data_IF_542854766132
#
_entry.id   IF_542854766132
#
_cell.length_a   1.000
_cell.length_b   1.000
_cell.length_c   1.000
_cell.angle_alpha   90.00
_cell.angle_beta   90.00
_cell.angle_gamma   90.00
#
_symmetry.space_group_name_H-M   'P 1'
#
loop_
_entity.id
_entity.type
_entity.pdbx_description
1 polymer ?
#
# COMPACT_ATOMS: atom_id res chain seq x y z
N UNK A 1 0.48 1.69 -10.27
CA UNK A 1 1.90 1.48 -10.61
C UNK A 1 1.86 0.62 -8.80
N UNK A 2 2.08 1.18 -7.74
CA UNK A 2 1.88 0.83 -6.42
C UNK A 2 1.32 -1.00 -6.70
N UNK A 3 -0.24 -0.49 -6.72
CA UNK A 3 -0.81 -1.85 -6.83
C UNK A 3 -0.19 -2.93 -7.79
N UNK A 4 -0.08 -2.54 -9.05
CA UNK A 4 0.05 -3.83 -9.91
C UNK A 4 1.44 -4.29 -10.04
N UNK A 5 2.28 -3.55 -9.22
CA UNK A 5 3.75 -4.25 -9.27
C UNK A 5 3.77 -5.87 -8.14
N UNK A 6 3.05 -5.64 -7.03
CA UNK A 6 2.65 -6.63 -6.12
C UNK A 6 2.16 -7.74 -6.70
N UNK A 7 0.76 -6.81 -7.63
CA UNK A 7 -0.06 -8.10 -7.80
C UNK A 7 0.15 -8.31 -8.84
N UNK A 8 1.30 -8.35 -9.65
CA UNK A 8 1.27 -9.42 -10.95
C UNK A 8 2.76 -10.13 -10.49
N UNK A 9 3.28 -9.48 -9.55
CA UNK A 9 4.42 -10.59 -8.78
C UNK A 9 3.66 -11.73 -8.15
N UNK A 10 3.21 -11.81 -7.64
CA UNK A 10 1.63 -12.55 -6.94
C UNK A 10 1.39 -13.75 -7.58
N UNK A 11 1.37 -14.68 -7.94
CA UNK A 11 0.44 -15.76 -8.78
C UNK A 11 -0.72 -15.79 -8.54
N UNK A 12 -1.34 -15.84 -7.61
CA UNK A 12 -2.90 -15.81 -7.27
C UNK A 12 -3.15 -14.64 -6.13
N UNK A 13 -3.23 -13.77 -6.47
CA UNK A 13 -3.67 -12.71 -4.62
C UNK A 13 -5.29 -12.56 -4.80
N UNK A 14 -5.80 -13.18 -3.81
CA UNK A 14 -7.05 -12.94 -3.27
C UNK A 14 -7.46 -12.11 -2.54
N UNK A 15 -6.96 -11.99 -1.34
CA UNK A 15 -7.19 -11.32 -0.55
C UNK A 15 -5.70 -9.84 -0.29
N UNK A 16 -6.72 -9.13 -0.12
CA UNK A 16 -5.83 -7.44 -0.41
C UNK A 16 -6.27 -7.06 0.81
N UNK A 17 -4.83 -6.45 1.65
CA UNK A 17 -4.88 -4.91 2.52
C UNK A 17 -4.45 -3.98 2.05
N UNK A 18 -4.86 -2.66 1.97
CA UNK A 18 -5.04 -1.52 1.36
C UNK A 18 -5.06 -0.72 2.61
N UNK A 19 -3.49 0.43 2.85
CA UNK A 19 -3.45 1.10 3.92
C UNK A 19 -3.34 2.30 3.70
N UNK A 20 -3.82 3.53 4.11
CA UNK A 20 -3.98 4.80 3.59
C UNK A 20 -4.72 4.45 2.09
N UNK A 21 -5.02 5.24 1.30
CA UNK A 21 -5.42 5.37 -0.48
C UNK A 21 -6.98 5.38 -0.26
N UNK A 22 -7.63 6.19 0.60
CA UNK A 22 -8.58 6.37 1.27
C UNK A 22 -9.46 7.05 -0.35
N UNK A 23 -9.03 7.63 -1.21
CA UNK A 23 -9.53 8.00 -2.38
C UNK A 23 -10.12 7.16 -3.45
N UNK A 24 -9.63 5.71 -3.34
CA UNK A 24 -10.19 4.54 -3.66
C UNK A 24 -9.50 4.14 -4.81
N UNK A 25 -8.33 4.84 -5.30
CA UNK A 25 -7.60 4.46 -6.53
C UNK A 25 -7.01 3.38 -6.36
N UNK A 26 -6.35 3.08 -5.23
CA UNK A 26 -5.40 1.19 -5.37
C UNK A 26 -6.34 0.38 -5.30
N UNK A 27 -7.67 0.72 -4.73
CA UNK A 27 -8.64 -0.54 -4.66
C UNK A 27 -9.36 -0.88 -5.75
N UNK A 28 -9.41 0.52 -6.42
CA UNK A 28 -10.18 0.56 -8.10
C UNK A 28 -9.22 -0.83 -8.67
N UNK A 29 -7.74 -0.24 -8.71
CA UNK A 29 -6.66 -0.70 -9.44
C UNK A 29 -6.84 -2.58 -9.26
N UNK A 30 -6.80 -2.75 -7.85
CA UNK A 30 -6.64 -4.28 -7.35
C UNK A 30 -8.05 -4.66 -7.76
N UNK A 31 -8.86 -4.50 -7.92
CA UNK A 31 -9.88 -4.92 -8.13
C UNK A 31 -10.29 -5.41 -9.85
N UNK A 32 -9.62 -5.15 -10.56
CA UNK A 32 -8.94 -5.19 -11.68
C UNK A 32 -8.48 -6.24 -11.90
N UNK A 33 -8.04 -7.28 -10.62
CA UNK A 33 -7.14 -8.29 -11.17
C UNK A 33 -8.85 -9.74 -10.59
N UNK A 34 -8.89 -10.74 -11.84
CA UNK A 34 -9.72 -11.20 -11.31
C UNK A 34 -9.57 -12.60 -10.59
N UNK A 35 -8.86 -12.80 -9.44
CA UNK A 35 -8.07 -13.63 -8.64
C UNK A 35 -9.34 -12.40 -7.17
N UNK A 36 -8.76 -11.49 -7.02
CA UNK A 36 -9.23 -10.94 -5.89
C UNK A 36 -11.04 -11.53 -5.56
N UNK A 37 -10.82 -11.99 -4.22
CA UNK A 37 -12.15 -11.61 -3.69
C UNK A 37 -12.22 -10.86 -2.77
N UNK A 38 -11.33 -10.36 -2.02
CA UNK A 38 -11.91 -9.44 -1.09
C UNK A 38 -10.09 -8.44 -0.90
N UNK A 39 -10.98 -7.29 -0.44
CA UNK A 39 -10.20 -6.32 -0.43
C UNK A 39 -10.34 -5.10 0.72
N UNK A 40 -9.35 -5.21 1.49
CA UNK A 40 -10.22 -4.26 3.27
C UNK A 40 -8.95 -3.48 2.63
N UNK A 41 -9.57 -2.31 3.18
CA UNK A 41 -9.51 -0.73 3.35
C UNK A 41 -8.89 -0.01 5.04
N UNK A 42 -7.70 0.30 5.37
CA UNK A 42 -7.66 0.26 6.21
C UNK A 42 -7.59 2.19 6.54
N UNK A 43 -8.47 3.12 7.01
CA UNK A 43 -7.69 3.95 6.44
C UNK A 43 -7.97 5.24 8.00
N UNK A 44 -7.24 5.72 8.56
CA UNK A 44 -7.48 6.52 9.66
C UNK A 44 -8.07 7.69 9.39
N UNK A 45 -8.73 7.85 8.45
CA UNK A 45 -9.18 9.60 8.08
C UNK A 45 -10.67 8.99 7.48
N UNK A 46 -11.83 9.04 8.07
CA UNK A 46 -13.03 8.38 7.41
C UNK A 46 -13.81 9.73 6.25
N UNK A 47 -12.82 11.29 6.77
CA UNK A 47 -13.42 11.90 6.01
C UNK A 47 -13.21 12.13 4.68
N UNK A 48 -12.05 11.37 4.34
CA UNK A 48 -11.07 11.37 2.92
C UNK A 48 -12.02 9.72 2.09
N UNK A 49 -12.82 9.08 2.73
CA UNK A 49 -13.43 8.48 1.78
C UNK A 49 -14.58 8.89 1.39
N UNK A 50 -15.33 9.97 2.50
CA UNK A 50 -16.51 10.91 2.00
C UNK A 50 -15.77 11.99 1.22
N UNK A 51 -15.22 12.32 1.08
CA UNK A 51 -15.10 13.45 0.30
C UNK A 51 -14.52 13.23 -1.23
N UNK A 52 -14.02 11.80 -0.97
CA UNK A 52 -13.40 11.16 -2.70
C UNK A 52 -14.80 10.44 -2.98
N UNK A 53 -15.79 10.38 -2.03
CA UNK A 53 -16.79 9.70 -3.01
C UNK A 53 -17.62 11.31 -3.39
N UNK A 54 -17.49 12.31 -3.28
CA UNK A 54 -18.49 13.39 -3.88
C UNK A 54 -17.64 14.02 -5.00
N UNK A 55 -16.27 14.23 -4.73
CA UNK A 55 -15.22 14.66 -5.88
C UNK A 55 -14.38 14.20 -6.59
N UNK A 56 -14.15 12.90 -6.37
CA UNK A 56 -13.33 11.82 -6.98
C UNK A 56 -14.18 10.75 -7.58
N UNK A 57 -15.43 10.59 -8.21
CA UNK A 57 -16.42 9.38 -8.29
C UNK A 57 -15.58 8.16 -9.16
N UNK A 58 -14.89 8.96 -9.92
CA UNK A 58 -13.95 7.27 -10.69
C UNK A 58 -13.19 7.21 -10.22
N UNK A 59 -12.67 7.58 -8.75
CA UNK A 59 -11.59 6.64 -8.38
C UNK A 59 -12.43 6.20 -7.10
N UNK A 60 -13.67 6.56 -6.52
CA UNK A 60 -14.42 6.28 -5.15
C UNK A 60 -15.28 4.75 -5.98
N UNK A 61 -15.58 4.91 -6.83
CA UNK A 61 -16.62 3.72 -7.47
C UNK A 61 -16.03 2.59 -7.14
N UNK A 62 -15.07 1.88 -6.70
CA UNK A 62 -14.57 0.87 -5.83
C UNK A 62 -15.53 0.47 -4.36
N UNK A 63 -15.82 1.84 -4.13
CA UNK A 63 -16.62 1.50 -2.72
C UNK A 63 -18.22 1.12 -3.26
N UNK A 64 -18.28 0.74 -4.46
CA UNK A 64 -19.97 0.14 -4.58
C UNK A 64 -19.33 -1.94 -4.86
N UNK A 65 -18.19 -1.96 -4.75
CA UNK A 65 -18.19 -3.75 -5.30
C UNK A 65 -18.35 -4.45 -3.84
N UNK A 66 -18.77 -5.36 -4.02
CA UNK A 66 -19.19 -6.45 -2.82
C UNK A 66 -18.09 -6.43 -2.23
N UNK A 67 -16.85 -7.13 -3.11
CA UNK A 67 -15.15 -7.55 -1.87
C UNK A 67 -14.73 -6.61 -1.66
N UNK A 68 -15.23 -5.21 -1.28
CA UNK A 68 -14.68 -4.28 -0.41
C UNK A 68 -15.20 -3.97 1.19
N UNK A 69 -14.13 -4.28 1.90
CA UNK A 69 -14.53 -3.68 3.40
C UNK A 69 -13.90 -2.74 3.45
N UNK A 70 -14.31 -1.78 4.35
CA UNK A 70 -13.48 -0.77 4.68
C UNK A 70 -13.21 -0.63 6.59
N UNK A 71 -12.35 -0.61 7.18
CA UNK A 71 -12.22 -0.17 8.46
C UNK A 71 -11.41 0.94 8.67
N UNK A 72 -12.01 2.23 9.18
CA UNK A 72 -11.53 3.17 9.59
C UNK A 72 -10.93 3.06 11.57
N UNK A 73 -9.64 3.41 10.64
CA UNK A 73 -8.60 2.84 11.95
C UNK A 73 -7.27 3.48 11.81
N UNK A 74 -6.66 3.05 12.76
CA UNK A 74 -5.31 2.89 12.64
C UNK A 74 -4.86 1.64 12.23
N UNK A 75 -3.59 1.79 10.96
CA UNK A 75 -2.76 0.43 10.75
C UNK A 75 -2.28 -0.29 11.72
N UNK A 76 -1.44 0.81 12.60
CA UNK A 76 -0.69 -0.36 13.64
C UNK A 76 -1.30 -0.65 14.85
N UNK A 77 -2.70 -0.53 14.90
CA UNK A 77 -3.76 -1.10 15.57
C UNK A 77 -4.16 -2.69 15.03
N UNK A 78 -4.60 -1.85 13.46
CA UNK A 78 -5.08 -2.84 12.98
C UNK A 78 -4.39 -4.43 12.79
N UNK A 79 -3.11 -3.97 12.20
CA UNK A 79 -2.07 -5.26 11.82
C UNK A 79 -1.94 -5.89 13.08
N UNK A 80 -1.61 -6.20 13.92
CA UNK A 80 -1.58 -7.30 14.73
C UNK A 80 -2.95 -7.95 15.75
N UNK A 81 -4.09 -7.81 14.48
CA UNK A 81 -4.89 -8.88 14.87
C UNK A 81 -5.54 -8.98 13.69
N UNK A 82 -4.59 -9.09 12.24
CA UNK A 82 -4.50 -9.51 10.99
C UNK A 82 -3.36 -10.45 10.85
N UNK A 83 -2.95 -11.72 11.42
CA UNK A 83 -1.71 -11.71 10.82
C UNK A 83 -2.06 -13.12 10.22
N UNK A 84 -1.18 -13.17 8.95
CA UNK A 84 -1.08 -14.50 8.07
C UNK A 84 -2.39 -14.40 7.19
N UNK A 85 -3.35 -13.28 6.81
CA UNK A 85 -4.20 -13.15 6.44
C UNK A 85 -4.53 -12.54 5.10
N UNK A 86 -2.92 -11.93 4.33
CA UNK A 86 -3.14 -10.99 3.29
C UNK A 86 -2.07 -11.73 2.06
N UNK A 87 -2.61 -11.79 0.82
CA UNK A 87 -1.99 -12.50 0.14
C UNK A 87 -0.72 -11.14 -0.23
N UNK A 88 -1.46 -9.54 -0.49
CA UNK A 88 -1.08 -8.90 -1.09
C UNK A 88 -1.27 -7.28 -0.08
N UNK A 89 -0.16 -6.80 0.67
CA UNK A 89 -0.34 -5.31 0.76
C UNK A 89 -0.26 -4.23 0.48
N UNK A 90 -0.53 -3.51 0.17
CA UNK A 90 -0.21 -1.61 -0.37
C UNK A 90 -0.28 -0.90 0.59
N UNK A 91 0.87 -0.30 1.14
CA UNK A 91 0.82 0.98 1.84
C UNK A 91 0.70 2.81 0.97
N UNK A 92 -0.10 2.93 0.70
CA UNK A 92 -0.60 4.55 -0.25
C UNK A 92 -1.09 5.03 0.71
N UNK A 93 0.63 6.08 1.68
CA UNK A 93 0.56 6.95 2.43
C UNK A 93 1.04 7.94 2.21
N UNK A 94 0.51 9.39 3.03
CA UNK A 94 1.71 10.72 2.44
C UNK A 94 3.00 10.30 2.80
N UNK A 95 3.57 10.98 2.25
CA UNK A 95 5.21 11.72 2.35
C UNK A 95 5.64 11.36 4.10
N UNK A 96 7.05 10.85 4.46
CA UNK A 96 7.45 10.43 5.56
C UNK A 96 7.36 11.75 6.89
N UNK A 97 6.23 12.40 6.39
CA UNK A 97 6.23 13.84 7.70
C UNK A 97 5.27 13.75 8.94
N UNK A 98 5.55 14.11 9.78
CA UNK A 98 4.44 13.89 10.59
C UNK A 98 3.69 12.57 11.34
N UNK A 99 2.68 12.04 11.49
CA UNK A 99 2.06 11.03 11.32
C UNK A 99 2.12 9.97 10.47
N UNK A 100 2.36 10.13 9.34
CA UNK A 100 3.11 9.42 8.32
C UNK A 100 4.14 8.72 8.29
N UNK A 101 5.24 9.34 9.08
CA UNK A 101 6.73 9.14 9.23
C UNK A 101 7.00 7.46 9.70
N UNK A 102 6.04 7.48 10.66
CA UNK A 102 6.53 5.77 11.61
C UNK A 102 5.88 4.79 10.61
N UNK A 103 5.32 4.95 8.85
CA UNK A 103 4.69 4.19 8.04
C UNK A 103 6.20 4.02 7.34
N UNK A 104 7.33 4.27 7.58
CA UNK A 104 8.68 4.21 7.05
C UNK A 104 9.87 4.22 8.01
N UNK A 105 9.30 2.96 8.96
CA UNK A 105 10.23 2.72 9.96
C UNK A 105 9.93 1.19 10.22
N UNK A 106 11.16 0.24 11.00
CA UNK A 106 11.33 -1.38 10.93
C UNK A 106 10.01 -1.43 11.84
N UNK A 107 9.39 -0.79 12.83
CA UNK A 107 8.67 -2.00 13.45
C UNK A 107 7.28 -2.09 12.61
N UNK A 108 6.88 -1.15 11.29
CA UNK A 108 5.34 -0.86 10.96
C UNK A 108 5.79 -2.27 9.18
N UNK A 109 7.44 -2.42 9.18
CA UNK A 109 7.16 -3.33 8.04
C UNK A 109 7.53 -5.05 8.92
N UNK A 110 7.72 -4.76 10.11
CA UNK A 110 7.69 -6.06 10.76
C UNK A 110 6.39 -6.21 11.08
N UNK A 111 5.19 -5.16 11.32
CA UNK A 111 3.55 -5.88 11.33
C UNK A 111 2.93 -6.24 9.83
N UNK A 112 3.41 -5.01 8.77
CA UNK A 112 3.19 -6.02 7.29
C UNK A 112 3.34 -7.55 7.22
N UNK A 113 5.18 -7.56 7.27
CA UNK A 113 5.42 -9.49 7.45
C UNK A 113 4.54 -10.11 8.17
N UNK A 114 3.89 -9.71 9.34
CA UNK A 114 3.75 -10.96 10.42
C UNK A 114 1.82 -10.94 9.97
N UNK A 115 1.29 -9.49 9.20
CA UNK A 115 0.45 -9.75 8.13
C UNK A 115 0.14 -10.37 7.23
N UNK A 116 1.46 -10.34 6.26
CA UNK A 116 1.13 -11.60 4.83
C UNK A 116 1.10 -12.94 5.14
N UNK A 117 0.53 -13.34 4.35
CA UNK A 117 0.82 -14.87 4.61
C UNK A 117 2.07 -15.33 3.93
N UNK A 118 2.41 -16.71 3.89
CA UNK A 118 3.67 -17.20 3.84
C UNK A 118 3.65 -17.36 1.71
N UNK A 119 4.78 -16.43 1.37
CA UNK A 119 5.17 -16.16 -0.31
C UNK A 119 4.34 -15.02 -0.53
N UNK A 120 3.30 -14.28 0.78
CA UNK A 120 2.63 -12.93 -0.21
C UNK A 120 3.79 -11.78 -0.05
N UNK A 121 3.48 -10.57 -0.76
CA UNK A 121 3.58 -9.87 -1.72
C UNK A 121 3.67 -8.38 -0.56
N UNK A 122 4.16 -6.81 -1.04
CA UNK A 122 3.74 -6.05 -0.09
C UNK A 122 4.25 -4.61 -1.05
N UNK A 123 3.76 -3.71 -1.23
CA UNK A 123 4.57 -2.63 -2.07
C UNK A 123 3.74 -1.51 -0.81
N UNK A 124 4.86 -0.05 -0.83
CA UNK A 124 4.47 1.02 -0.24
C UNK A 124 5.47 2.57 -1.06
N UNK A 125 4.63 3.31 -1.24
CA UNK A 125 5.13 4.58 -1.88
C UNK A 125 6.77 4.55 -1.16
N UNK A 126 8.02 5.02 -2.25
CA UNK A 126 8.99 4.84 -1.98
C UNK A 126 9.72 6.19 -2.15
N UNK A 127 9.02 7.24 -2.41
CA UNK A 127 9.67 8.34 -2.87
C UNK A 127 10.59 8.48 -3.93
N UNK A 128 11.14 9.54 -4.61
CA UNK A 128 11.46 9.93 -5.76
C UNK A 128 13.32 9.46 -5.51
N UNK A 129 14.05 8.77 -6.31
CA UNK A 129 15.30 8.30 -6.06
C UNK A 129 16.42 9.77 -6.13
N UNK A 130 15.93 10.75 -7.38
CA UNK A 130 16.52 11.83 -7.21
C UNK A 130 16.24 12.92 -6.22
N UNK A 131 15.37 13.01 -5.55
CA UNK A 131 15.18 13.95 -3.63
C UNK A 131 15.62 13.27 -2.79
N UNK A 132 15.06 11.85 -2.59
CA UNK A 132 15.19 11.10 -1.28
C UNK A 132 16.32 9.70 -1.14
N UNK A 133 17.02 9.54 -2.12
CA UNK A 133 18.00 8.69 -2.08
C UNK A 133 18.61 8.22 -0.64
N UNK A 134 18.79 9.02 0.11
CA UNK A 134 19.35 8.35 1.28
C UNK A 134 18.48 7.91 2.35
N UNK A 135 17.16 8.06 2.15
CA UNK A 135 15.88 6.99 2.72
C UNK A 135 15.55 6.12 1.89
N UNK A 136 15.45 6.30 0.70
CA UNK A 136 15.19 5.27 -0.25
C UNK A 136 16.14 3.95 0.51
N UNK A 137 17.52 4.27 0.66
CA UNK A 137 18.84 3.08 1.17
C UNK A 137 18.21 2.98 2.19
N UNK A 138 17.78 3.48 3.35
CA UNK A 138 17.47 2.70 4.50
C UNK A 138 16.72 1.95 4.85
N UNK A 139 15.51 2.30 3.98
CA UNK A 139 14.23 1.48 3.62
C UNK A 139 14.33 0.05 2.80
N UNK A 140 14.86 0.25 2.06
CA UNK A 140 15.85 -0.93 1.63
C UNK A 140 16.49 -1.89 2.07
N UNK A 141 17.70 -1.22 3.19
CA UNK A 141 18.32 -2.15 4.15
C UNK A 141 17.70 -2.80 5.27
N UNK A 142 16.52 -1.84 5.65
CA UNK A 142 15.76 -2.10 6.46
C UNK A 142 14.43 -3.35 6.47
N UNK A 143 14.09 -3.17 5.10
CA UNK A 143 13.32 -4.30 4.55
C UNK A 143 14.24 -5.62 3.88
N UNK A 144 15.16 -5.61 3.32
CA UNK A 144 15.95 -6.40 3.12
C UNK A 144 16.57 -7.69 4.64
N UNK A 145 15.95 -6.49 5.69
CA UNK A 145 16.48 -7.78 7.10
C UNK A 145 15.27 -8.64 7.09
N UNK A 146 14.10 -8.56 6.88
CA UNK A 146 12.87 -8.55 7.12
C UNK A 146 12.03 -10.06 6.23
N UNK A 147 12.36 -9.24 4.50
CA UNK A 147 12.12 -9.91 3.57
C UNK A 147 13.08 -10.95 2.76
N UNK A 148 12.57 -11.75 2.28
CA UNK A 148 13.50 -12.34 1.13
C UNK A 148 14.22 -11.74 0.11
N UNK A 149 13.02 -10.98 -0.18
CA UNK A 149 13.36 -10.23 -2.07
C UNK A 149 12.62 -8.59 -1.33
N UNK A 150 13.90 -7.85 -1.72
CA UNK A 150 13.08 -5.74 -1.45
C UNK A 150 13.88 -5.34 -2.28
N UNK A 151 13.10 -4.62 -3.81
CA UNK A 151 13.48 -4.25 -4.66
C UNK A 151 12.64 -2.72 -4.37
N UNK A 152 13.61 -2.05 -5.05
CA UNK A 152 12.93 -0.38 -5.22
C UNK A 152 12.69 -0.56 -7.18
N UNK A 153 11.31 0.09 -7.74
CA UNK A 153 11.02 0.28 -8.52
C UNK A 153 10.58 1.77 -8.95
N UNK A 154 10.36 2.08 -9.60
CA UNK A 154 10.37 3.44 -10.26
C UNK A 154 9.55 3.87 -11.74
N UNK A 155 9.13 4.64 -11.52
CA UNK A 155 8.16 5.04 -12.26
C UNK A 155 8.06 6.25 -12.54
N UNK A 156 8.02 7.10 -14.17
CA UNK A 156 7.77 8.55 -14.23
C UNK A 156 6.22 8.60 -14.21
N UNK A 157 6.41 9.56 -13.47
CA UNK A 157 4.62 10.43 -13.39
C UNK A 157 4.95 11.91 -12.55
N UNK A 158 4.79 12.58 -14.17
CA UNK A 158 4.68 14.19 -14.25
C UNK A 158 4.38 14.79 -13.25
N UNK A 159 3.47 14.35 -12.16
CA UNK A 159 2.47 15.41 -11.35
C UNK A 159 3.31 15.29 -10.06
N UNK A 160 4.52 14.51 -9.79
CA UNK A 160 4.92 14.18 -8.85
C UNK A 160 6.27 15.08 -8.82
N UNK A 161 7.51 16.25 -7.56
CA UNK A 161 8.06 16.52 -7.96
C UNK A 161 9.63 15.71 -8.27
N UNK A 162 10.40 16.57 -9.67
CA UNK A 162 11.45 15.69 -10.20
C UNK A 162 10.52 14.70 -11.30
N UNK A 163 9.23 14.65 -11.55
CA UNK A 163 8.24 13.70 -12.53
C UNK A 163 8.81 12.43 -12.49
N UNK A 164 9.19 11.95 -11.28
CA UNK A 164 9.79 10.64 -10.73
C UNK A 164 9.11 10.14 -9.50
N UNK A 165 8.42 8.75 -9.40
CA UNK A 165 7.75 8.41 -8.21
C UNK A 165 8.36 6.77 -7.89
N UNK A 166 9.13 6.33 -6.91
CA UNK A 166 8.90 5.11 -6.43
C UNK A 166 8.36 4.02 -5.49
N UNK A 167 8.72 2.96 -5.38
CA UNK A 167 7.91 1.70 -5.10
C UNK A 167 9.18 0.82 -4.06
N UNK A 168 8.70 0.51 -3.42
CA UNK A 168 9.68 -0.57 -2.82
C UNK A 168 8.39 -1.54 -2.62
N UNK A 169 8.81 -2.27 -3.21
CA UNK A 169 8.19 -4.35 -3.44
C UNK A 169 8.92 -4.89 -2.42
N UNK A 170 8.24 -5.82 -1.73
CA UNK A 170 9.09 -6.85 -1.08
C UNK A 170 8.08 -8.44 -1.23
#
# INVERSE_FOLDING_TARGET
MITHLPMAAHPNPEHVLVIGGGDGGVIREALKHPSVKKVTLCDIDEAVIRVSKLFLPTLSVCYQDPRVEVFIGDGFKFLPEHENEYDVIITDSSDPVGPAAALFEAPYFTLLRNALKEGGHMSTQGESIWLHLPLIKELRETTKKLFPVAEYATSTIPTYPSGSMGFLVC
#
